data_IF_995667346233
#
_entry.id   IF_995667346233
#
_cell.length_a   1.000
_cell.length_b   1.000
_cell.length_c   1.000
_cell.angle_alpha   90.00
_cell.angle_beta   90.00
_cell.angle_gamma   90.00
#
_symmetry.space_group_name_H-M   'P 1'
#
loop_
_entity.id
_entity.type
_entity.pdbx_description
1 polymer ?
#
# COMPACT_ATOMS: atom_id res chain seq x y z
N UNK A 1 0.42 -1.76 6.67
CA UNK A 1 0.59 -0.40 7.51
C UNK A 1 1.82 -1.35 8.56
N UNK A 2 1.42 -2.36 9.71
CA UNK A 2 2.85 -2.07 10.79
C UNK A 2 3.90 -3.13 9.82
N UNK A 3 3.69 -4.56 8.95
CA UNK A 3 4.73 -4.86 8.54
C UNK A 3 5.57 -4.39 7.54
N UNK A 4 5.05 -3.32 6.89
CA UNK A 4 5.33 -2.49 6.39
C UNK A 4 6.41 -1.00 6.68
N UNK A 5 5.50 -0.59 7.74
CA UNK A 5 6.61 0.47 8.59
C UNK A 5 7.55 -0.07 9.21
N UNK A 6 7.40 -1.22 10.01
CA UNK A 6 8.63 -1.99 10.64
C UNK A 6 10.03 -2.56 9.51
N UNK A 7 9.52 -3.07 8.19
CA UNK A 7 10.06 -3.22 7.39
C UNK A 7 11.58 -1.68 6.84
N UNK A 8 10.79 -0.82 6.90
CA UNK A 8 11.05 0.64 6.85
C UNK A 8 11.84 0.77 7.82
N UNK A 9 11.27 1.01 9.09
CA UNK A 9 12.21 1.74 10.31
C UNK A 9 13.79 0.64 10.77
N UNK A 10 13.87 -0.44 10.38
CA UNK A 10 15.30 -1.58 10.71
C UNK A 10 16.15 -1.60 9.29
N UNK A 11 17.09 -0.77 9.68
CA UNK A 11 18.18 -0.61 8.40
C UNK A 11 18.39 -2.11 8.10
N UNK A 12 18.63 -3.24 9.05
CA UNK A 12 18.62 -4.81 8.70
C UNK A 12 17.72 -4.61 7.25
N UNK A 13 16.21 -4.92 7.91
CA UNK A 13 15.18 -5.22 6.72
C UNK A 13 15.46 -4.22 5.44
N UNK A 14 15.30 -2.91 5.95
CA UNK A 14 14.95 -2.17 4.78
C UNK A 14 16.11 -2.46 3.72
N UNK A 15 17.76 -2.30 3.41
CA UNK A 15 18.46 -3.15 2.91
C UNK A 15 18.20 -4.48 2.40
N UNK A 16 17.56 -4.98 2.97
CA UNK A 16 17.07 -6.91 2.55
C UNK A 16 15.94 -6.72 1.79
N UNK A 17 15.24 -5.99 2.24
CA UNK A 17 13.86 -6.32 1.57
C UNK A 17 12.78 -5.61 0.81
N UNK A 18 13.23 -4.50 0.91
CA UNK A 18 12.56 -3.27 0.61
C UNK A 18 13.51 -2.25 -0.10
N UNK A 19 15.08 -2.06 -0.50
CA UNK A 19 15.53 -1.13 -1.57
C UNK A 19 15.60 -1.38 -2.38
N UNK A 20 15.57 -2.18 -3.54
CA UNK A 20 15.33 -2.61 -4.46
C UNK A 20 13.98 -1.84 -4.99
N UNK A 21 12.93 -2.49 -4.36
CA UNK A 21 11.55 -1.80 -4.84
C UNK A 21 11.63 -0.14 -4.30
N UNK A 22 12.37 0.43 -3.50
CA UNK A 22 11.99 1.59 -3.92
C UNK A 22 13.49 2.16 -4.38
N UNK A 23 13.82 1.47 -5.19
CA UNK A 23 14.24 1.78 -6.52
C UNK A 23 14.35 3.19 -7.69
N UNK A 24 12.54 2.36 -7.43
CA UNK A 24 11.70 2.61 -8.74
C UNK A 24 10.76 4.42 -7.52
N UNK A 25 11.64 5.21 -7.83
CA UNK A 25 10.82 6.46 -7.24
C UNK A 25 9.82 6.96 -7.98
N UNK A 26 9.35 6.67 -9.15
CA UNK A 26 7.93 6.94 -10.07
C UNK A 26 7.94 5.18 -10.19
N UNK A 27 7.07 4.51 -9.78
CA UNK A 27 7.18 3.24 -9.87
C UNK A 27 5.86 2.73 -11.24
N UNK A 28 6.20 2.20 -12.09
CA UNK A 28 5.30 1.33 -13.00
C UNK A 28 4.78 0.46 -12.48
N UNK A 29 3.55 -0.27 -12.75
CA UNK A 29 2.39 -1.37 -12.77
C UNK A 29 3.72 -2.36 -12.37
N UNK A 30 4.74 -2.63 -12.89
CA UNK A 30 5.68 -3.75 -12.99
C UNK A 30 6.97 -3.74 -11.51
N UNK A 31 6.70 -2.41 -11.20
CA UNK A 31 7.48 -1.76 -9.54
C UNK A 31 6.77 -2.76 -8.46
N UNK A 32 5.41 -2.89 -8.55
CA UNK A 32 4.34 -3.74 -7.56
C UNK A 32 4.43 -5.20 -7.62
N UNK A 33 5.14 -5.45 -8.45
CA UNK A 33 5.88 -6.76 -8.52
C UNK A 33 7.29 -7.05 -8.01
N UNK A 34 8.26 -6.61 -7.70
CA UNK A 34 9.85 -6.24 -7.80
C UNK A 34 9.51 -6.04 -6.51
N UNK A 35 9.26 -7.11 -5.19
CA UNK A 35 9.27 -6.81 -3.98
C UNK A 35 10.10 -8.43 -3.89
N UNK A 36 10.87 -8.39 -2.38
CA UNK A 36 11.30 -9.33 -2.08
C UNK A 36 11.02 -10.74 -1.92
N UNK A 37 11.52 -12.24 -1.86
CA UNK A 37 10.61 -13.30 -1.65
C UNK A 37 10.05 -13.24 -0.18
N UNK A 38 10.69 -12.91 0.80
CA UNK A 38 10.60 -12.73 2.23
C UNK A 38 9.34 -11.85 2.61
N UNK A 39 9.34 -10.65 1.65
CA UNK A 39 8.10 -9.50 1.87
C UNK A 39 7.03 -10.68 1.39
N UNK A 40 6.96 -11.32 0.31
CA UNK A 40 6.10 -12.05 -0.55
C UNK A 40 5.11 -12.99 0.66
N UNK A 41 6.59 -14.07 0.88
CA UNK A 41 6.06 -15.06 1.99
C UNK A 41 5.28 -14.37 3.19
N UNK A 42 5.64 -13.12 3.66
CA UNK A 42 4.84 -12.83 4.80
C UNK A 42 3.46 -12.12 4.86
N UNK A 43 3.54 -11.31 3.23
CA UNK A 43 2.07 -10.42 3.18
C UNK A 43 1.65 -11.75 3.08
N UNK A 44 1.39 -12.87 1.90
CA UNK A 44 0.62 -13.77 1.76
C UNK A 44 0.55 -15.33 2.56
N UNK A 45 1.55 -15.19 3.80
CA UNK A 45 1.25 -16.02 4.88
C UNK A 45 -0.30 -16.94 4.88
N UNK A 46 -1.12 -15.79 4.73
CA UNK A 46 -2.66 -16.76 5.19
C UNK A 46 -2.71 -17.37 3.78
N UNK A 47 -2.31 -17.43 2.98
CA UNK A 47 -2.65 -19.12 1.74
C UNK A 47 -1.95 -20.29 2.36
N UNK A 48 -1.19 -20.38 3.02
CA UNK A 48 -0.76 -21.57 3.82
C UNK A 48 -2.40 -22.34 4.29
N UNK A 49 -3.15 -21.26 4.78
CA UNK A 49 -4.26 -21.94 5.10
C UNK A 49 -5.24 -22.93 4.20
N UNK A 50 -4.54 -22.84 2.80
CA UNK A 50 -5.46 -24.28 2.39
C UNK A 50 -4.87 -25.39 2.68
N UNK A 51 -3.69 -25.81 3.49
CA UNK A 51 -3.54 -27.08 3.95
C UNK A 51 -4.59 -26.88 5.20
N UNK A 52 -5.87 -26.35 5.47
CA UNK A 52 -6.65 -26.67 6.79
C UNK A 52 -7.73 -26.95 6.32
N UNK A 53 -8.34 -28.57 6.25
CA UNK A 53 -9.04 -28.86 5.62
C UNK A 53 -10.75 -28.53 5.46
N UNK A 54 -10.48 -27.81 6.78
CA UNK A 54 -11.62 -26.52 6.43
C UNK A 54 -11.68 -25.52 5.31
N UNK A 55 -10.25 -25.33 4.45
CA UNK A 55 -9.74 -24.44 3.59
C UNK A 55 -11.00 -24.15 2.57
N UNK A 56 -11.64 -25.01 1.82
CA UNK A 56 -12.51 -25.09 0.89
C UNK A 56 -13.91 -23.93 0.77
N UNK A 57 -14.06 -24.13 1.99
CA UNK A 57 -15.51 -22.81 2.72
C UNK A 57 -15.61 -21.72 2.32
N UNK A 58 -14.04 -20.95 2.59
CA UNK A 58 -13.40 -19.86 2.34
C UNK A 58 -13.11 -19.30 0.97
N UNK A 59 -13.10 -20.16 0.41
CA UNK A 59 -12.51 -19.95 -1.30
C UNK A 59 -12.92 -18.60 -1.96
N UNK A 60 -14.67 -18.33 -1.79
CA UNK A 60 -15.52 -17.51 -2.34
C UNK A 60 -15.35 -16.29 -1.83
N UNK A 61 -14.34 -16.13 -0.27
CA UNK A 61 -14.10 -14.58 0.21
C UNK A 61 -12.52 -14.65 -0.23
N UNK A 62 -11.78 -16.08 -0.15
CA UNK A 62 -10.32 -15.65 -0.28
C UNK A 62 -10.04 -14.54 -1.55
N UNK A 63 -10.59 -15.57 -2.26
CA UNK A 63 -10.09 -15.23 -3.83
C UNK A 63 -10.33 -13.51 -4.38
N UNK A 64 -11.58 -13.43 -4.15
CA UNK A 64 -11.85 -12.09 -4.62
C UNK A 64 -10.93 -11.20 -3.67
N UNK A 65 -10.65 -11.37 -2.48
CA UNK A 65 -10.33 -10.56 -1.72
C UNK A 65 -8.70 -10.62 -2.54
N UNK A 66 -7.77 -11.25 -2.54
CA UNK A 66 -6.81 -11.68 -3.52
C UNK A 66 -6.75 -10.98 -4.65
N UNK A 67 -7.99 -11.16 -4.98
CA UNK A 67 -7.85 -10.60 -6.40
C UNK A 67 -7.70 -8.98 -6.61
N UNK A 68 -8.89 -8.39 -5.69
CA UNK A 68 -8.65 -7.14 -5.46
C UNK A 68 -7.87 -6.29 -4.36
N UNK A 69 -6.42 -6.98 -4.29
CA UNK A 69 -5.72 -6.38 -3.41
C UNK A 69 -4.63 -6.24 -4.18
N UNK A 70 -4.67 -7.66 -5.72
CA UNK A 70 -3.70 -7.84 -6.48
C UNK A 70 -3.66 -6.38 -7.40
N UNK A 71 -5.08 -6.13 -8.18
CA UNK A 71 -5.81 -4.84 -8.66
C UNK A 71 -5.45 -3.80 -8.15
N UNK A 72 -5.52 -3.37 -6.31
CA UNK A 72 -5.07 -2.55 -5.86
C UNK A 72 -3.68 -1.98 -6.01
N UNK A 73 -2.76 -2.51 -6.31
CA UNK A 73 -1.62 -2.82 -6.11
C UNK A 73 -0.82 -2.64 -7.38
N UNK A 74 -1.71 -2.89 -8.00
CA UNK A 74 -1.34 -2.42 -9.85
C UNK A 74 -1.49 -1.20 -9.69
N UNK A 75 -2.97 -0.54 -9.04
CA UNK A 75 -3.18 1.06 -9.30
C UNK A 75 -2.56 1.61 -8.57
N UNK A 76 -1.63 1.28 -7.10
CA UNK A 76 -0.42 1.71 -6.42
C UNK A 76 0.81 2.44 -7.37
N UNK A 77 1.36 1.43 -7.96
CA UNK A 77 2.31 1.23 -8.86
C UNK A 77 2.47 1.57 -10.15
N UNK A 78 1.15 1.96 -10.75
CA UNK A 78 1.22 2.21 -12.04
C UNK A 78 1.85 3.74 -12.86
N UNK A 79 2.17 4.57 -11.77
CA UNK A 79 2.73 5.66 -12.06
C UNK A 79 1.64 6.91 -12.40
N UNK A 80 0.17 6.54 -11.95
CA UNK A 80 -0.72 7.01 -12.79
C UNK A 80 -1.40 7.01 -11.59
N UNK A 81 -2.52 8.99 -11.73
CA UNK A 81 -3.89 9.29 -11.09
C UNK A 81 -4.82 8.83 -11.85
N UNK A 82 -6.17 8.49 -11.20
CA UNK A 82 -6.91 8.68 -11.99
C UNK A 82 -8.28 9.20 -10.91
N UNK A 83 -9.17 10.27 -11.68
CA UNK A 83 -9.92 10.88 -11.40
C UNK A 83 -10.70 10.18 -10.19
N UNK A 84 -11.28 9.35 -10.88
CA UNK A 84 -12.47 9.14 -10.22
C UNK A 84 -12.33 8.30 -9.14
N UNK A 85 -10.78 7.41 -8.91
CA UNK A 85 -10.50 6.39 -8.20
C UNK A 85 -10.21 7.57 -7.03
N UNK A 86 -9.37 8.51 -7.19
CA UNK A 86 -8.36 9.45 -6.23
C UNK A 86 -9.66 10.19 -5.24
N UNK A 87 -10.66 10.20 -6.32
CA UNK A 87 -11.91 11.04 -5.06
C UNK A 87 -12.65 10.18 -4.59
N UNK A 88 -12.99 8.77 -4.58
CA UNK A 88 -13.61 7.46 -3.75
C UNK A 88 -12.28 7.08 -2.95
N UNK A 89 -11.76 6.18 -3.31
CA UNK A 89 -11.04 5.50 -1.96
C UNK A 89 -10.76 6.48 -1.03
N UNK A 90 -9.68 7.77 -1.09
CA UNK A 90 -9.48 8.12 0.08
C UNK A 90 -10.60 8.56 1.56
N UNK A 91 -12.00 8.67 0.79
CA UNK A 91 -13.09 8.93 1.91
C UNK A 91 -13.51 7.72 2.20
N UNK A 92 -13.51 5.99 2.04
CA UNK A 92 -12.85 5.10 3.10
C UNK A 92 -11.81 4.79 3.19
N UNK A 93 -10.47 5.58 3.28
CA UNK A 93 -9.17 5.04 3.82
C UNK A 93 -8.57 4.31 2.74
N UNK A 94 -8.99 4.20 2.01
CA UNK A 94 -8.25 3.19 0.73
C UNK A 94 -7.27 4.14 0.13
N UNK A 95 -6.02 3.46 0.65
CA UNK A 95 -4.64 4.16 -0.28
C UNK A 95 -5.00 4.19 -2.18
N UNK A 96 -3.87 5.36 -2.66
CA UNK A 96 -3.80 5.25 -3.83
C UNK A 96 -2.93 5.73 -4.57
N UNK A 97 -2.55 5.88 -5.77
CA UNK A 97 -1.24 6.06 -6.86
C UNK A 97 -0.81 6.95 -6.28
N UNK A 98 -1.27 8.17 -6.09
CA UNK A 98 -0.79 9.57 -5.46
C UNK A 98 -0.32 9.78 -3.88
N UNK A 99 -1.56 8.71 -3.36
CA UNK A 99 -0.67 8.27 -1.92
C UNK A 99 0.68 7.55 -2.01
N UNK A 100 0.48 6.35 -2.19
CA UNK A 100 1.38 5.63 -2.68
C UNK A 100 2.82 5.99 -3.28
N UNK A 101 2.43 6.51 -4.06
CA UNK A 101 3.98 7.47 -4.61
C UNK A 101 4.89 8.84 -4.11
N UNK A 102 3.78 9.14 -3.07
CA UNK A 102 4.80 10.12 -2.01
C UNK A 102 5.20 8.70 -1.08
N UNK A 103 5.00 7.78 -1.10
CA UNK A 103 5.88 6.78 -0.47
C UNK A 103 6.84 6.41 -0.74
N UNK A 104 7.17 6.27 -2.20
CA UNK A 104 8.30 5.71 -3.25
C UNK A 104 8.91 6.91 -2.82
N UNK A 105 8.65 8.60 -3.34
CA UNK A 105 9.15 9.90 -3.22
C UNK A 105 9.73 9.55 -1.98
N UNK A 106 9.49 9.54 -0.72
CA UNK A 106 9.81 10.06 0.63
C UNK A 106 10.67 8.74 1.86
N UNK A 107 9.81 7.33 1.00
CA UNK A 107 10.48 6.22 1.99
C UNK A 107 10.12 5.91 3.53
N UNK A 108 10.05 7.74 4.18
CA UNK A 108 10.14 7.60 5.52
C UNK A 108 8.68 8.42 6.39
N UNK A 109 7.27 7.82 5.18
CA UNK A 109 6.37 8.26 5.31
C UNK A 109 5.21 7.12 4.47
N UNK A 110 3.66 7.18 4.67
CA UNK A 110 2.44 6.67 4.11
C UNK A 110 3.09 5.68 3.60
N UNK A 111 2.93 4.57 5.06
CA UNK A 111 3.27 3.10 5.07
C UNK A 111 2.33 2.14 5.01
N UNK A 112 0.59 2.94 4.66
CA UNK A 112 -0.23 2.30 4.39
C UNK A 112 -0.11 1.39 3.36
N UNK A 113 -0.50 0.17 3.18
CA UNK A 113 -0.52 -0.49 1.95
C UNK A 113 -1.73 -0.58 1.51
N UNK A 114 -2.90 -1.14 1.89
CA UNK A 114 -3.95 -0.93 1.50
C UNK A 114 -4.65 0.27 2.35
N UNK A 115 -5.01 0.39 3.26
CA UNK A 115 -5.66 1.38 4.31
C UNK A 115 -4.61 2.40 4.54
N UNK A 116 -4.75 4.03 4.06
CA UNK A 116 -4.26 4.98 4.58
C UNK A 116 -4.51 5.41 5.95
N UNK A 117 -5.46 5.19 6.58
CA UNK A 117 -6.21 5.19 7.77
C UNK A 117 -5.30 5.25 8.97
N UNK A 118 -4.78 4.17 8.77
CA UNK A 118 -3.49 3.84 10.07
C UNK A 118 -2.66 4.48 10.05
N UNK A 119 -1.63 5.20 9.01
CA UNK A 119 -1.23 6.32 8.38
C UNK A 119 -1.97 8.02 9.12
N UNK A 120 -2.84 7.95 9.20
CA UNK A 120 -4.02 8.51 9.92
C UNK A 120 -3.82 8.49 11.57
N UNK A 121 -4.51 7.61 11.90
CA UNK A 121 -4.24 7.45 13.08
C UNK A 121 -2.50 7.52 14.04
N UNK A 122 -1.65 7.16 13.40
CA UNK A 122 -0.69 6.70 13.85
C UNK A 122 0.69 7.91 13.33
N UNK A 123 0.35 9.18 12.65
CA UNK A 123 0.58 10.56 12.00
C UNK A 123 1.69 10.28 11.26
N UNK A 124 1.89 8.81 10.01
CA UNK A 124 2.76 8.70 9.41
C UNK A 124 2.47 9.13 8.03
N UNK A 125 1.90 10.15 7.46
CA UNK A 125 0.98 10.51 6.43
C UNK A 125 2.28 12.07 6.27
N UNK A 126 3.40 12.06 6.90
CA UNK A 126 3.90 13.22 6.66
C UNK A 126 2.65 14.46 6.94
N UNK A 127 2.51 15.40 6.22
CA UNK A 127 1.48 16.74 6.38
C UNK A 127 0.21 16.45 5.67
N UNK A 128 -0.33 15.15 5.13
CA UNK A 128 -1.32 14.91 4.53
C UNK A 128 -2.05 15.21 5.60
N UNK A 129 -2.55 14.75 6.74
CA UNK A 129 -3.16 14.43 7.87
C UNK A 129 -3.12 15.70 8.85
N UNK A 130 -2.28 16.71 8.33
CA UNK A 130 -1.88 17.24 9.80
C UNK A 130 -3.19 18.01 10.29
N UNK A 131 -4.11 18.33 9.30
CA UNK A 131 -4.94 19.17 9.69
C UNK A 131 -6.49 18.46 10.26
N UNK A 132 -5.88 17.27 9.96
CA UNK A 132 -7.54 16.16 10.27
C UNK A 132 -7.40 15.43 8.78
N UNK A 133 -8.78 14.68 8.89
CA UNK A 133 -9.10 14.03 8.06
C UNK A 133 -9.62 14.65 6.75
N UNK A 134 -10.17 15.68 6.53
CA UNK A 134 -10.77 16.25 5.41
C UNK A 134 -9.23 17.01 4.90
N UNK A 135 -7.77 17.27 5.48
CA UNK A 135 -6.91 18.02 4.67
C UNK A 135 -6.50 16.85 4.18
N UNK A 136 -6.47 15.17 4.25
CA UNK A 136 -6.04 14.63 3.54
C UNK A 136 -7.11 14.22 2.67
N UNK A 137 -7.69 14.32 2.76
CA UNK A 137 -8.79 14.05 1.40
C UNK A 137 -8.96 15.17 0.48
N UNK A 138 -8.82 16.19 0.99
CA UNK A 138 -8.32 17.13 0.09
C UNK A 138 -6.91 17.47 -0.76
N UNK A 139 -5.89 17.25 0.01
CA UNK A 139 -4.44 16.71 -0.31
C UNK A 139 -4.62 15.83 -1.84
N UNK A 140 -5.54 14.72 -1.76
CA UNK A 140 -5.86 13.52 -2.75
C UNK A 140 -6.49 14.28 -4.07
N UNK A 141 -7.16 15.44 -4.12
CA UNK A 141 -7.61 16.23 -5.14
C UNK A 141 -6.81 17.21 -5.55
N UNK A 142 -6.04 18.17 -4.79
CA UNK A 142 -5.24 18.71 -5.34
C UNK A 142 -3.64 18.41 -5.83
N UNK A 143 -3.59 16.87 -6.03
CA UNK A 143 -2.79 16.50 -6.65
C UNK A 143 -2.44 16.40 -8.42
N UNK A 144 -3.56 17.44 -8.64
CA UNK A 144 -3.59 17.64 -9.90
C UNK A 144 -2.62 19.34 -10.37
N UNK A 145 -1.58 19.12 -10.03
CA UNK A 145 -0.71 20.41 -10.68
C UNK A 145 0.53 20.01 -10.89
#
# INVERSE_FOLDING_TARGET
YVKHRTMHKSFFLYNLVQATHHQFKSPTAFAGFAIHPIETVWTFLFIFLWLLPSFPHFLPVVIPLVFAFGLLNVYLHCGYAFDCVEVVLPLLFVNTSSFHNRHHEKVSTHFGEILSFWDYVFGTAGETYKDGFFSGYSWNLQRYK
#
